data_IF_267741232048
#
_entry.id   IF_267741232048
#
_cell.length_a   1.000
_cell.length_b   1.000
_cell.length_c   1.000
_cell.angle_alpha   90.00
_cell.angle_beta   90.00
_cell.angle_gamma   90.00
#
_symmetry.space_group_name_H-M   'P 1'
#
loop_
_entity.id
_entity.type
_entity.pdbx_description
1 polymer ?
#
# COMPACT_ATOMS: atom_id res chain seq x y z
N UNK A 1 -24.06 -4.10 13.54
CA UNK A 1 -22.54 -3.27 12.80
C UNK A 1 -22.17 -2.48 13.63
N UNK A 2 -20.82 -1.66 14.02
CA UNK A 2 -20.31 -0.89 14.94
C UNK A 2 -20.80 0.51 14.36
N UNK A 3 -21.93 1.01 14.76
CA UNK A 3 -21.59 2.68 14.23
C UNK A 3 -21.72 3.03 16.12
N UNK A 4 -20.36 2.25 16.88
CA UNK A 4 -19.88 3.66 17.92
C UNK A 4 -20.11 4.93 17.03
N UNK A 5 -20.55 5.77 18.35
CA UNK A 5 -21.40 6.81 18.25
C UNK A 5 -19.80 7.81 17.93
N UNK A 6 -18.91 7.60 16.31
CA UNK A 6 -17.75 8.25 16.11
C UNK A 6 -17.59 10.23 15.98
N UNK A 7 -16.97 10.31 16.88
CA UNK A 7 -16.36 11.89 16.78
C UNK A 7 -16.54 12.46 15.70
N UNK A 8 -17.50 14.09 15.82
CA UNK A 8 -17.65 14.24 14.21
C UNK A 8 -16.43 14.68 13.93
N UNK A 9 -15.48 14.83 14.57
CA UNK A 9 -14.00 15.31 14.00
C UNK A 9 -13.22 14.32 13.10
N UNK A 10 -13.89 13.27 13.10
CA UNK A 10 -12.73 12.03 12.23
C UNK A 10 -14.52 11.90 11.36
N UNK A 11 -15.58 11.66 11.52
CA UNK A 11 -16.57 11.83 9.85
C UNK A 11 -16.22 13.04 9.08
N UNK A 12 -15.84 14.44 9.37
CA UNK A 12 -15.87 15.46 8.87
C UNK A 12 -13.91 15.22 8.11
N UNK A 13 -13.16 15.30 8.54
CA UNK A 13 -11.58 14.38 8.37
C UNK A 13 -12.21 13.31 7.17
N UNK A 14 -12.60 12.59 7.56
CA UNK A 14 -12.56 11.51 6.25
C UNK A 14 -13.66 11.90 5.52
N UNK A 15 -14.23 12.69 5.36
CA UNK A 15 -15.06 13.08 4.49
C UNK A 15 -14.51 13.87 3.54
N UNK A 16 -13.30 15.13 4.00
CA UNK A 16 -12.34 15.67 3.24
C UNK A 16 -11.30 15.09 2.80
N UNK A 17 -10.97 13.70 3.09
CA UNK A 17 -10.02 13.13 2.94
C UNK A 17 -10.57 12.47 1.66
N UNK A 18 -12.29 12.17 1.14
CA UNK A 18 -12.19 11.33 0.42
C UNK A 18 -12.53 12.35 -0.62
N UNK A 19 -13.31 13.49 -1.00
CA UNK A 19 -13.67 14.74 -1.07
C UNK A 19 -12.41 15.54 -2.04
N UNK A 20 -11.15 15.40 -1.19
CA UNK A 20 -10.12 16.05 -1.85
C UNK A 20 -9.22 15.35 -1.38
N UNK A 21 -8.57 14.47 -2.05
CA UNK A 21 -7.63 13.20 -1.86
C UNK A 21 -6.31 14.55 -1.72
N UNK A 22 -5.53 14.67 -1.71
CA UNK A 22 -3.86 14.88 -1.37
C UNK A 22 -3.30 13.96 -2.43
N UNK A 23 -2.43 15.04 -3.36
CA UNK A 23 -1.31 14.38 -4.36
C UNK A 23 -0.89 13.31 -4.41
N UNK A 24 -0.88 12.08 -4.71
CA UNK A 24 -0.12 10.98 -4.32
C UNK A 24 -0.19 10.45 -3.12
N UNK A 25 -1.85 11.11 -2.22
CA UNK A 25 -2.16 10.50 -1.29
C UNK A 25 -3.41 9.70 -1.42
N UNK A 26 -3.93 8.19 -0.99
CA UNK A 26 -4.88 7.91 -0.26
C UNK A 26 -5.26 7.26 0.62
N UNK A 27 -6.07 7.68 1.40
CA UNK A 27 -6.31 7.07 2.94
C UNK A 27 -7.87 7.06 3.05
N UNK A 28 -8.54 5.34 3.26
CA UNK A 28 -9.41 5.20 3.80
C UNK A 28 -10.26 4.47 4.68
N UNK A 29 -10.95 4.94 5.50
CA UNK A 29 -11.29 4.45 6.61
C UNK A 29 -11.53 2.47 6.04
N UNK A 30 -10.94 1.74 7.52
CA UNK A 30 -11.31 -0.01 6.88
C UNK A 30 -12.76 0.10 7.46
N UNK A 31 -13.77 -1.51 6.60
CA UNK A 31 -15.06 -1.28 6.66
C UNK A 31 -15.12 -1.63 8.12
N UNK A 32 -13.95 -2.41 9.17
CA UNK A 32 -14.37 -2.56 10.18
C UNK A 32 -14.39 -1.72 11.85
N UNK A 33 -13.44 -1.06 11.55
CA UNK A 33 -13.15 -0.03 12.18
C UNK A 33 -12.66 1.28 11.79
N UNK A 34 -13.78 2.55 11.56
CA UNK A 34 -13.42 3.97 10.95
C UNK A 34 -12.41 5.10 12.15
N UNK A 35 -12.09 4.25 12.85
CA UNK A 35 -10.69 4.74 13.47
C UNK A 35 -9.68 4.07 12.71
N UNK A 36 -9.42 3.17 11.91
CA UNK A 36 -8.56 2.65 11.28
C UNK A 36 -8.82 3.02 9.67
N UNK A 37 -7.12 3.32 9.55
CA UNK A 37 -7.31 3.94 7.83
C UNK A 37 -6.19 3.40 7.08
N UNK A 38 -6.36 2.70 5.87
CA UNK A 38 -5.50 1.80 5.05
C UNK A 38 -4.91 3.51 4.01
N UNK A 39 -4.07 3.57 4.27
CA UNK A 39 -3.62 4.79 3.45
C UNK A 39 -2.25 3.87 2.56
N UNK A 40 -2.18 5.25 1.34
CA UNK A 40 -1.22 4.98 0.32
C UNK A 40 -0.33 5.90 0.07
N UNK A 41 0.70 6.37 0.03
CA UNK A 41 1.49 7.84 -0.32
C UNK A 41 2.65 7.09 -1.44
N UNK A 42 2.50 7.76 -2.65
CA UNK A 42 3.27 7.60 -3.87
C UNK A 42 4.67 8.68 -3.01
N UNK A 43 5.63 7.80 -4.03
CA UNK A 43 6.98 8.37 -3.55
C UNK A 43 7.01 9.33 -4.15
N UNK A 44 7.79 10.64 -3.42
CA UNK A 44 8.28 12.32 -4.24
C UNK A 44 8.66 11.91 -5.48
N UNK A 45 8.29 13.17 -6.12
CA UNK A 45 9.11 13.41 -7.14
C UNK A 45 10.77 13.33 -6.97
N UNK A 46 11.64 13.22 -7.69
CA UNK A 46 13.10 14.04 -7.02
C UNK A 46 13.51 13.52 -6.19
N UNK A 47 13.14 12.42 -5.18
CA UNK A 47 13.29 11.84 -4.10
C UNK A 47 13.47 10.09 -4.74
N UNK A 48 14.58 9.64 -3.66
CA UNK A 48 15.33 8.24 -3.84
C UNK A 48 14.27 7.34 -4.22
N UNK A 49 12.75 7.81 -3.34
CA UNK A 49 11.30 6.66 -3.24
C UNK A 49 10.63 7.21 -4.88
N UNK A 50 11.02 7.93 -5.97
CA UNK A 50 10.19 8.17 -6.72
C UNK A 50 9.82 7.10 -7.65
N UNK A 51 8.89 6.81 -7.76
CA UNK A 51 8.11 5.61 -8.57
C UNK A 51 7.50 4.32 -7.63
N UNK A 52 7.78 5.00 -6.36
CA UNK A 52 7.58 3.74 -5.30
C UNK A 52 6.01 3.95 -5.01
N UNK A 53 5.17 2.90 -4.43
CA UNK A 53 3.48 3.02 -3.89
C UNK A 53 4.10 2.25 -2.31
N UNK A 54 3.92 3.08 -1.01
CA UNK A 54 3.98 2.97 0.08
C UNK A 54 2.76 2.76 0.73
N UNK A 55 2.37 1.43 1.62
CA UNK A 55 1.43 1.27 2.09
C UNK A 55 1.68 1.75 4.27
N UNK A 56 1.17 2.39 4.55
CA UNK A 56 1.13 2.59 5.80
C UNK A 56 -0.57 2.33 6.24
N UNK A 57 -0.33 2.06 7.89
CA UNK A 57 -1.66 2.18 8.70
C UNK A 57 -1.71 3.39 8.99
N UNK A 58 -2.96 4.12 9.92
CA UNK A 58 -3.49 4.89 10.71
C UNK A 58 -4.20 4.72 11.69
N UNK A 59 -3.76 4.98 12.84
CA UNK A 59 -5.11 4.39 13.76
C UNK A 59 -5.41 6.08 14.73
N UNK A 60 -6.58 6.27 14.60
CA UNK A 60 -6.81 7.21 15.74
C UNK A 60 -7.37 6.92 17.09
N UNK A 61 -6.62 7.16 17.85
CA UNK A 61 -6.82 6.63 19.58
C UNK A 61 -7.95 7.14 19.59
N UNK A 62 -8.75 7.05 21.10
CA UNK A 62 -10.02 7.16 21.81
C UNK A 62 -10.03 8.65 21.95
N UNK A 63 -9.04 8.91 22.45
CA UNK A 63 -8.17 10.54 23.11
C UNK A 63 -8.53 11.47 21.27
N UNK A 64 -8.72 10.84 20.55
CA UNK A 64 -7.98 11.67 19.26
C UNK A 64 -9.26 12.48 18.92
N UNK A 65 -9.08 14.17 18.96
CA UNK A 65 -7.81 15.07 18.42
C UNK A 65 -6.94 15.37 19.59
N UNK A 66 -6.84 15.00 20.75
CA UNK A 66 -6.15 15.80 22.00
C UNK A 66 -5.26 14.59 21.66
N UNK A 67 -4.93 13.07 21.50
CA UNK A 67 -3.57 12.35 21.15
C UNK A 67 -3.52 12.06 19.86
N UNK A 68 -2.16 12.39 19.35
CA UNK A 68 -2.01 12.08 18.09
C UNK A 68 -2.24 10.77 17.17
N UNK A 69 -2.41 10.39 15.93
CA UNK A 69 -2.52 9.35 15.50
C UNK A 69 -1.28 8.69 15.47
N UNK A 70 -1.53 7.17 15.56
CA UNK A 70 -0.79 6.53 15.09
C UNK A 70 -0.35 5.85 14.28
N UNK A 71 0.64 6.06 13.60
CA UNK A 71 1.44 6.09 11.95
C UNK A 71 2.27 4.93 11.69
N UNK A 72 2.36 3.94 11.07
CA UNK A 72 3.20 2.89 10.75
C UNK A 72 2.95 2.44 9.25
N UNK A 73 4.64 2.89 8.62
CA UNK A 73 5.02 1.92 7.08
C UNK A 73 4.54 0.80 7.57
N UNK A 74 3.74 -0.28 6.65
CA UNK A 74 3.44 -1.72 6.41
C UNK A 74 4.53 -2.00 4.77
N UNK A 75 4.51 -1.08 4.07
CA UNK A 75 5.69 -1.54 3.20
C UNK A 75 7.57 -1.18 3.83
N UNK A 76 8.49 -2.02 4.00
CA UNK A 76 9.57 -1.74 4.21
C UNK A 76 10.33 -0.93 3.26
N UNK A 77 11.10 -0.09 4.25
CA UNK A 77 11.85 1.10 3.67
C UNK A 77 13.39 1.20 4.02
N UNK A 78 14.35 2.21 3.17
CA UNK A 78 15.64 2.53 3.69
C UNK A 78 15.39 3.97 3.88
N UNK A 79 15.17 4.25 5.09
CA UNK A 79 15.21 5.87 5.59
C UNK A 79 15.46 5.73 6.27
N UNK A 80 16.40 7.07 7.12
CA UNK A 80 17.07 6.88 8.14
C UNK A 80 15.91 7.48 9.07
N UNK A 81 15.00 7.96 9.25
CA UNK A 81 13.61 8.55 9.75
C UNK A 81 12.49 7.32 10.06
N UNK A 82 12.91 5.53 9.77
CA UNK A 82 11.74 5.05 9.55
C UNK A 82 12.86 3.89 9.90
N UNK A 83 12.17 3.02 11.35
CA UNK A 83 12.85 1.70 11.14
C UNK A 83 12.06 0.57 10.55
N UNK A 84 12.93 -0.61 11.09
CA UNK A 84 12.43 -2.16 10.07
C UNK A 84 11.14 -2.38 10.67
N UNK A 85 10.50 -2.03 11.74
CA UNK A 85 8.98 -2.33 12.33
C UNK A 85 7.85 -0.90 11.75
N UNK A 86 8.43 0.08 10.57
CA UNK A 86 8.13 0.36 10.29
C UNK A 86 7.75 2.09 10.72
N UNK A 87 8.21 1.89 12.16
CA UNK A 87 7.86 3.47 12.89
C UNK A 87 8.31 4.48 12.51
N UNK A 88 8.16 5.71 12.63
CA UNK A 88 8.35 6.83 11.85
C UNK A 88 8.48 8.02 13.35
N UNK A 89 9.95 8.36 12.86
CA UNK A 89 10.20 9.76 13.55
C UNK A 89 9.73 10.72 12.89
N UNK A 90 8.93 11.42 13.73
CA UNK A 90 8.18 12.83 13.06
C UNK A 90 7.87 13.73 14.22
N UNK A 91 8.04 15.08 14.13
CA UNK A 91 8.01 15.82 15.70
C UNK A 91 6.42 15.59 15.83
N UNK A 92 5.46 15.90 14.71
CA UNK A 92 3.95 16.52 14.64
C UNK A 92 3.21 14.85 15.80
N UNK A 93 4.15 13.67 15.82
CA UNK A 93 3.51 12.99 15.63
C UNK A 93 3.84 12.45 17.43
N UNK A 94 4.74 13.49 18.00
CA UNK A 94 4.97 13.23 19.30
C UNK A 94 4.60 14.86 19.90
N UNK A 95 5.82 15.44 20.27
CA UNK A 95 5.95 16.35 21.19
C UNK A 95 5.41 18.00 20.43
N UNK A 96 5.12 17.60 19.01
CA UNK A 96 4.48 18.59 18.13
C UNK A 96 3.59 18.56 17.47
N UNK A 97 2.51 17.33 18.20
CA UNK A 97 1.29 17.29 18.22
C UNK A 97 0.23 18.46 18.48
N UNK A 98 -0.40 18.98 17.74
CA UNK A 98 -1.77 19.86 18.12
C UNK A 98 -2.90 18.94 17.64
N UNK A 99 -4.05 19.47 18.25
CA UNK A 99 -5.76 18.99 18.17
C UNK A 99 -5.87 19.68 16.56
N UNK A 100 -4.84 20.81 16.25
CA UNK A 100 -5.59 21.55 15.25
C UNK A 100 -5.34 21.15 14.11
N UNK A 101 -3.90 20.10 14.01
CA UNK A 101 -3.51 19.35 13.10
C UNK A 101 -4.41 18.40 12.29
N UNK A 102 -4.24 18.02 11.36
CA UNK A 102 -5.64 17.09 10.52
C UNK A 102 -5.04 15.75 10.19
N UNK A 103 -5.51 14.50 9.75
CA UNK A 103 -4.89 13.60 9.21
C UNK A 103 -4.20 13.88 8.07
N UNK A 104 -4.98 14.51 7.34
CA UNK A 104 -4.21 15.37 5.39
C UNK A 104 -2.92 15.85 5.71
N UNK A 105 -2.91 16.59 6.97
CA UNK A 105 -1.75 17.24 7.30
C UNK A 105 -0.42 16.29 7.49
N UNK A 106 -0.48 15.42 8.80
CA UNK A 106 -0.09 14.20 9.19
C UNK A 106 0.35 13.33 7.52
N UNK A 107 -0.20 13.10 6.84
CA UNK A 107 0.14 12.25 5.73
C UNK A 107 0.81 13.44 4.43
N UNK A 108 0.93 14.13 4.71
CA UNK A 108 1.56 15.50 4.16
C UNK A 108 2.75 15.41 3.66
N UNK A 109 3.11 15.79 5.66
CA UNK A 109 4.25 15.93 6.30
C UNK A 109 5.06 14.48 6.25
N UNK A 110 4.49 13.34 6.22
CA UNK A 110 5.02 11.74 5.98
C UNK A 110 5.77 12.07 4.35
N UNK A 111 5.17 12.54 3.62
CA UNK A 111 5.17 12.47 2.21
C UNK A 111 6.41 13.29 2.05
N UNK A 112 6.48 14.73 2.79
CA UNK A 112 7.58 15.65 3.32
C UNK A 112 8.62 15.17 3.36
N UNK A 113 8.82 13.94 4.25
CA UNK A 113 10.01 13.67 4.94
C UNK A 113 11.13 12.75 3.79
N UNK A 114 9.68 12.13 3.10
CA UNK A 114 10.06 11.05 2.08
C UNK A 114 11.43 11.74 1.12
N UNK A 115 11.12 13.33 1.14
CA UNK A 115 11.58 14.43 -0.01
C UNK A 115 12.86 14.84 0.73
N UNK A 116 13.03 14.63 2.11
CA UNK A 116 13.70 15.30 2.75
C UNK A 116 14.52 14.94 3.86
N UNK A 117 14.91 13.52 4.07
CA UNK A 117 15.00 12.67 4.97
C UNK A 117 16.00 13.93 5.97
N UNK A 118 16.24 13.06 7.38
CA UNK A 118 16.52 13.96 8.34
C UNK A 118 17.64 13.12 8.90
N UNK A 119 19.14 12.70 8.39
CA UNK A 119 19.89 12.30 9.15
C UNK A 119 20.89 12.77 10.68
N UNK A 120 20.22 13.43 11.11
CA UNK A 120 20.26 14.10 12.15
C UNK A 120 19.90 13.69 13.57
N UNK A 121 17.96 13.36 13.09
CA UNK A 121 17.65 12.68 14.02
C UNK A 121 16.87 11.77 13.96
N UNK A 122 17.80 10.37 13.58
CA UNK A 122 17.68 9.23 12.97
C UNK A 122 16.81 8.21 14.37
N UNK A 123 15.93 7.26 13.25
CA UNK A 123 15.22 6.47 14.14
C UNK A 123 16.18 5.03 14.07
N UNK A 124 17.02 5.53 12.94
CA UNK A 124 17.58 3.95 12.41
C UNK A 124 19.73 4.47 12.03
N UNK A 125 20.07 3.77 13.14
CA UNK A 125 21.36 4.64 13.75
C UNK A 125 22.61 4.63 12.25
N UNK A 126 22.50 2.92 11.64
CA UNK A 126 23.14 2.49 10.71
C UNK A 126 22.94 3.38 9.34
N UNK A 127 21.71 3.39 9.04
CA UNK A 127 20.89 3.81 8.17
C UNK A 127 21.69 5.67 7.97
N UNK A 128 21.26 6.09 9.20
CA UNK A 128 21.68 7.69 9.12
C UNK A 128 23.76 8.06 8.91
N UNK A 129 24.10 7.03 9.69
CA UNK A 129 25.73 7.15 9.58
C UNK A 129 25.77 6.79 7.77
N UNK A 130 25.26 5.55 7.20
CA UNK A 130 25.36 5.57 5.37
C UNK A 130 25.36 6.98 4.96
N UNK A 131 23.92 7.47 5.13
CA UNK A 131 23.76 8.36 4.83
C UNK A 131 24.74 9.87 4.95
N UNK A 132 24.72 9.85 6.05
CA UNK A 132 25.80 11.01 5.80
C UNK A 132 27.75 10.76 5.89
N UNK A 133 27.79 9.40 5.55
CA UNK A 133 29.32 8.77 4.75
C UNK A 133 29.05 8.91 3.24
N UNK A 134 27.90 8.95 2.97
CA UNK A 134 28.07 8.53 1.42
C UNK A 134 26.54 8.91 0.77
N UNK A 135 25.73 10.50 0.53
CA UNK A 135 24.61 10.49 0.50
C UNK A 135 24.62 9.72 -1.00
N UNK A 136 25.09 9.97 -2.00
CA UNK A 136 25.13 9.48 -3.26
C UNK A 136 24.67 7.89 -3.47
N UNK A 137 25.55 7.30 -2.64
CA UNK A 137 25.29 5.68 -2.09
C UNK A 137 23.95 5.06 -1.68
N UNK A 138 23.82 6.15 -1.19
CA UNK A 138 22.20 5.58 0.20
C UNK A 138 20.89 6.06 -0.67
N UNK A 139 21.29 7.24 -1.29
CA UNK A 139 20.12 7.82 -2.46
C UNK A 139 20.03 6.44 -3.23
N UNK A 140 20.49 5.96 -3.91
CA UNK A 140 20.84 4.91 -4.64
C UNK A 140 20.70 3.40 -4.24
N UNK A 141 20.87 3.15 -3.36
CA UNK A 141 20.47 2.18 -2.44
C UNK A 141 18.49 2.38 -1.86
N UNK A 142 18.80 3.63 -1.61
CA UNK A 142 16.89 3.84 -1.30
C UNK A 142 16.32 3.37 -2.81
N UNK A 143 16.72 4.19 -3.82
CA UNK A 143 16.36 3.67 -5.12
C UNK A 143 16.01 2.50 -5.41
N UNK A 144 16.99 1.50 -5.47
CA UNK A 144 17.17 0.05 -5.61
C UNK A 144 16.12 -0.67 -4.94
N UNK A 145 15.49 -0.37 -3.46
CA UNK A 145 14.36 -1.22 -2.87
C UNK A 145 12.88 -0.36 -3.40
N UNK A 146 12.79 0.47 -3.79
CA UNK A 146 12.17 1.24 -4.46
C UNK A 146 11.65 0.49 -5.49
N UNK A 147 12.86 0.12 -6.84
CA UNK A 147 12.49 -0.79 -8.07
C UNK A 147 12.16 -2.59 -7.40
N UNK A 148 12.77 -3.06 -6.53
CA UNK A 148 12.75 -3.80 -6.13
C UNK A 148 10.94 -4.06 -5.42
N UNK A 149 10.32 -3.45 -5.07
CA UNK A 149 9.11 -3.20 -4.56
C UNK A 149 7.77 -2.72 -5.45
N UNK A 150 8.41 -2.13 -6.27
CA UNK A 150 7.48 -1.38 -7.25
C UNK A 150 7.62 -2.82 -8.58
N UNK A 151 8.26 -3.72 -8.78
CA UNK A 151 8.48 -4.81 -9.48
C UNK A 151 6.93 -5.61 -8.60
N UNK A 152 7.37 -6.22 -7.81
CA UNK A 152 6.24 -6.39 -6.84
C UNK A 152 4.75 -6.21 -7.08
N UNK A 153 4.54 -4.71 -7.07
CA UNK A 153 3.37 -4.46 -7.14
C UNK A 153 2.56 -4.11 -8.52
N UNK A 154 3.73 -3.88 -9.33
CA UNK A 154 3.20 -4.23 -10.71
C UNK A 154 2.91 -5.10 -11.30
N UNK A 155 3.52 -6.45 -11.08
CA UNK A 155 2.86 -8.12 -11.36
C UNK A 155 1.79 -8.17 -10.52
N UNK A 156 1.42 -7.90 -9.30
CA UNK A 156 0.01 -7.92 -8.50
C UNK A 156 -0.99 -7.38 -9.59
N UNK A 157 -1.08 -6.08 -9.38
CA UNK A 157 -1.78 -5.39 -10.63
C UNK A 157 -2.11 -5.96 -11.70
N UNK A 158 -1.04 -6.58 -12.19
CA UNK A 158 -1.16 -7.00 -13.71
C UNK A 158 -1.64 -8.18 -13.33
N UNK A 159 -1.54 -8.87 -12.72
CA UNK A 159 -2.64 -10.16 -12.33
C UNK A 159 -3.80 -10.17 -12.12
N UNK A 160 -3.83 -8.75 -11.34
CA UNK A 160 -5.47 -8.89 -10.93
C UNK A 160 -6.15 -8.00 -11.80
N UNK A 161 -5.85 -6.95 -12.89
CA UNK A 161 -6.20 -6.15 -13.99
C UNK A 161 -6.40 -7.57 -15.05
N UNK A 162 -5.83 -8.48 -15.09
CA UNK A 162 -5.45 -9.47 -16.12
C UNK A 162 -7.09 -10.64 -15.64
N UNK A 163 -7.16 -11.09 -14.42
CA UNK A 163 -8.02 -11.87 -14.03
C UNK A 163 -9.50 -10.82 -13.85
N UNK A 164 -9.38 -9.45 -13.74
CA UNK A 164 -10.69 -8.71 -14.20
C UNK A 164 -11.43 -8.72 -15.32
N UNK A 165 -9.89 -9.03 -16.42
CA UNK A 165 -10.31 -8.80 -18.00
C UNK A 165 -11.21 -10.24 -18.53
N UNK A 166 -10.03 -11.04 -17.71
CA UNK A 166 -10.47 -12.47 -17.76
C UNK A 166 -12.11 -12.98 -17.40
N UNK A 167 -12.42 -12.65 -16.49
CA UNK A 167 -13.92 -12.41 -15.83
C UNK A 167 -14.85 -12.00 -16.79
N UNK A 168 -14.62 -10.44 -16.96
CA UNK A 168 -15.30 -9.64 -18.15
C UNK A 168 -15.48 -10.38 -19.61
N UNK A 169 -14.12 -10.87 -20.13
CA UNK A 169 -15.03 -11.76 -21.07
C UNK A 169 -15.60 -13.05 -20.81
N UNK A 170 -15.30 -14.04 -19.86
CA UNK A 170 -16.31 -15.18 -19.32
C UNK A 170 -17.54 -14.87 -19.70
N UNK A 171 -17.90 -13.42 -18.70
CA UNK A 171 -19.70 -12.57 -18.76
C UNK A 171 -20.01 -12.36 -20.15
N UNK A 172 -19.05 -11.74 -21.00
CA UNK A 172 -19.13 -11.17 -22.22
C UNK A 172 -19.54 -12.94 -23.37
N UNK A 173 -18.54 -13.89 -23.38
CA UNK A 173 -18.78 -15.18 -24.25
C UNK A 173 -20.20 -15.98 -23.64
N UNK A 174 -20.26 -15.57 -22.21
CA UNK A 174 -21.67 -16.48 -21.90
C UNK A 174 -23.03 -15.44 -21.74
N UNK A 175 -22.75 -14.07 -22.27
CA UNK A 175 -23.84 -13.41 -22.53
C UNK A 175 -24.45 -13.08 -24.26
N UNK A 176 -22.77 -13.43 -24.78
CA UNK A 176 -23.47 -13.55 -26.32
C UNK A 176 -24.04 -15.25 -26.52
N UNK A 177 -23.42 -16.30 -26.15
CA UNK A 177 -23.73 -17.33 -26.28
C UNK A 177 -25.17 -17.37 -25.72
N UNK A 178 -25.95 -16.71 -24.68
CA UNK A 178 -27.26 -16.96 -24.36
C UNK A 178 -27.89 -16.03 -25.57
N UNK A 179 -27.91 -14.99 -26.13
CA UNK A 179 -28.71 -14.28 -27.25
C UNK A 179 -28.36 -15.31 -28.67
N UNK A 180 -27.20 -15.79 -28.75
CA UNK A 180 -26.99 -17.11 -29.80
C UNK A 180 -28.47 -18.51 -29.45
N UNK A 181 -28.33 -18.63 -28.31
CA UNK A 181 -29.44 -19.67 -28.27
C UNK A 181 -30.59 -18.89 -28.20
N UNK A 182 -31.08 -17.40 -27.87
CA UNK A 182 -32.55 -17.17 -28.56
C UNK A 182 -32.59 -16.77 -29.77
N UNK A 183 -31.66 -17.01 -30.90
CA UNK A 183 -31.94 -16.65 -32.33
C UNK A 183 -31.70 -18.28 -32.89
N UNK A 184 -31.14 -19.18 -32.07
CA UNK A 184 -30.74 -20.59 -32.41
C UNK A 184 -32.29 -21.09 -33.00
N UNK A 185 -33.16 -21.11 -32.76
CA UNK A 185 -34.45 -21.34 -33.44
C UNK A 185 -34.87 -21.15 -34.72
N UNK A 186 -33.98 -21.18 -35.53
CA UNK A 186 -33.75 -20.73 -36.93
C UNK A 186 -32.50 -20.85 -37.59
N UNK A 187 -32.14 -22.14 -37.82
CA UNK A 187 -31.16 -22.31 -39.16
C UNK A 187 -29.56 -22.13 -38.70
N UNK A 188 -29.42 -23.31 -38.76
CA UNK A 188 -27.48 -23.39 -38.56
C UNK A 188 -26.75 -23.01 -40.03
N UNK A 189 -25.10 -23.24 -40.11
CA UNK A 189 -24.21 -23.10 -41.24
C UNK A 189 -23.44 -21.60 -41.23
N UNK A 190 -22.81 -21.36 -40.66
CA UNK A 190 -21.24 -20.78 -40.88
C UNK A 190 -20.71 -20.68 -39.29
N UNK A 191 -19.89 -21.57 -38.44
CA UNK A 191 -19.32 -22.28 -38.00
C UNK A 191 -17.87 -22.32 -38.63
N UNK A 192 -16.74 -21.85 -38.05
CA UNK A 192 -15.52 -21.81 -38.06
C UNK A 192 -15.31 -20.55 -38.73
N UNK A 193 -14.09 -20.06 -39.18
CA UNK A 193 -13.07 -18.55 -39.56
C UNK A 193 -13.28 -17.82 -39.05
N UNK A 194 -13.79 -17.10 -37.16
CA UNK A 194 -12.86 -16.10 -36.77
C UNK A 194 -12.81 -16.26 -35.21
N UNK A 195 -12.58 -17.52 -35.25
CA UNK A 195 -11.63 -17.70 -33.82
C UNK A 195 -10.30 -18.02 -34.09
N UNK A 196 -9.56 -17.61 -35.03
CA UNK A 196 -8.21 -18.03 -35.22
C UNK A 196 -7.41 -16.79 -35.23
N UNK A 197 -7.92 -16.00 -34.26
CA UNK A 197 -7.31 -14.12 -34.16
C UNK A 197 -6.53 -13.99 -32.89
N UNK A 198 -6.62 -14.63 -31.76
CA UNK A 198 -6.47 -13.87 -30.40
C UNK A 198 -5.99 -15.09 -29.44
N UNK A 199 -5.72 -16.62 -29.55
CA UNK A 199 -5.09 -16.99 -28.36
C UNK A 199 -3.44 -16.95 -28.93
N UNK A 200 -2.80 -16.03 -27.67
CA UNK A 200 -1.88 -15.99 -27.20
C UNK A 200 -2.00 -16.73 -25.93
N UNK A 201 -0.84 -18.32 -25.89
CA UNK A 201 -1.21 -18.30 -24.63
C UNK A 201 -0.83 -18.20 -23.80
N UNK A 202 -1.89 -18.53 -22.58
CA UNK A 202 -1.34 -18.64 -21.25
C UNK A 202 -0.15 -18.54 -20.65
N UNK A 203 0.50 -19.44 -21.08
CA UNK A 203 1.74 -19.97 -21.22
C UNK A 203 3.07 -19.38 -21.28
N UNK A 204 2.30 -18.48 -23.17
CA UNK A 204 3.17 -17.68 -23.42
C UNK A 204 3.06 -16.72 -22.86
N UNK A 205 2.33 -15.91 -22.04
CA UNK A 205 1.97 -14.52 -21.27
C UNK A 205 2.58 -15.11 -20.38
N UNK A 206 3.22 -15.62 -19.19
CA UNK A 206 3.36 -16.08 -17.89
C UNK A 206 5.15 -15.99 -17.96
N UNK A 207 5.51 -16.81 -19.34
CA UNK A 207 7.32 -16.07 -20.11
C UNK A 207 7.53 -15.03 -19.96
N UNK A 208 6.49 -13.93 -20.76
CA UNK A 208 6.58 -12.61 -20.86
C UNK A 208 6.79 -11.62 -19.37
N UNK A 209 5.78 -12.38 -18.67
CA UNK A 209 5.59 -11.97 -17.22
C UNK A 209 6.44 -11.89 -16.18
N UNK A 210 7.39 -13.07 -16.44
CA UNK A 210 8.40 -13.03 -15.78
C UNK A 210 8.13 -13.49 -14.40
N UNK A 211 8.07 -15.03 -13.56
CA UNK A 211 7.92 -14.61 -12.21
C UNK A 211 9.10 -14.44 -11.77
N UNK A 212 8.82 -12.74 -11.41
CA UNK A 212 10.21 -12.26 -10.94
C UNK A 212 10.34 -12.30 -9.59
N UNK A 213 11.22 -13.45 -8.70
CA UNK A 213 11.56 -13.47 -7.36
C UNK A 213 12.96 -12.17 -7.61
N UNK A 214 12.58 -11.24 -6.46
CA UNK A 214 13.52 -10.39 -6.36
C UNK A 214 14.46 -11.11 -5.16
N UNK A 215 15.66 -11.81 -6.05
CA UNK A 215 16.69 -12.51 -5.06
C UNK A 215 17.26 -11.64 -3.51
N UNK A 216 16.89 -10.24 -3.75
CA UNK A 216 17.46 -9.52 -2.46
C UNK A 216 16.32 -8.97 -1.96
N UNK A 217 15.17 -9.37 -1.62
CA UNK A 217 13.94 -9.16 -0.51
C UNK A 217 12.99 -10.67 -0.27
N UNK A 218 12.87 -11.86 -1.59
CA UNK A 218 12.49 -12.98 -1.35
C UNK A 218 11.06 -13.03 -1.58
N UNK A 219 10.55 -11.62 -2.20
CA UNK A 219 9.05 -11.58 -2.09
C UNK A 219 8.68 -12.33 -3.61
N UNK A 220 7.73 -13.11 -3.46
CA UNK A 220 7.17 -13.71 -4.40
C UNK A 220 6.12 -12.78 -5.08
N UNK A 221 5.67 -13.14 -6.49
CA UNK A 221 5.27 -12.78 -7.38
C UNK A 221 3.96 -13.80 -7.12
N UNK A 222 2.71 -13.80 -6.27
CA UNK A 222 1.53 -14.81 -6.01
C UNK A 222 1.72 -15.47 -5.09
N UNK A 223 2.12 -15.23 -3.82
CA UNK A 223 1.77 -16.03 -2.78
C UNK A 223 1.20 -15.13 -1.98
N UNK A 224 -0.24 -15.77 -1.84
CA UNK A 224 -0.70 -14.74 -0.11
C UNK A 224 -0.07 -14.81 0.66
N UNK A 225 0.19 -14.00 1.53
CA UNK A 225 0.94 -13.87 2.61
C UNK A 225 0.22 -14.69 3.77
N UNK A 226 0.55 -15.77 4.11
CA UNK A 226 0.01 -17.43 5.18
C UNK A 226 0.95 -16.72 5.84
N UNK A 227 0.30 -15.88 6.86
CA UNK A 227 0.36 -15.02 7.72
C UNK A 227 1.03 -16.68 9.25
N UNK A 228 2.42 -17.34 8.86
CA UNK A 228 2.62 -18.46 9.35
C UNK A 228 1.75 -18.23 10.82
N UNK A 229 1.36 -19.05 11.43
CA UNK A 229 0.51 -18.85 13.55
C UNK A 229 1.30 -19.10 14.32
N UNK A 230 2.40 -19.38 13.24
CA UNK A 230 3.77 -19.11 14.65
C UNK A 230 4.41 -17.69 15.04
N UNK A 231 4.08 -16.69 14.21
CA UNK A 231 4.68 -15.18 14.52
C UNK A 231 3.53 -14.53 15.22
N UNK A 232 2.77 -15.03 15.88
CA UNK A 232 1.44 -13.95 16.64
C UNK A 232 2.09 -14.41 18.20
N UNK A 233 3.24 -15.09 18.91
CA UNK A 233 3.96 -14.87 20.11
C UNK A 233 4.75 -13.57 20.37
N UNK A 234 5.59 -13.34 19.33
CA UNK A 234 6.45 -12.44 19.57
C UNK A 234 5.63 -11.07 19.06
N UNK A 235 4.50 -10.94 18.54
CA UNK A 235 3.67 -9.85 18.31
C UNK A 235 2.80 -9.11 19.15
N UNK A 236 2.58 -10.24 20.49
CA UNK A 236 1.80 -9.53 21.61
C UNK A 236 2.31 -9.00 22.54
N UNK A 237 3.87 -8.92 22.69
CA UNK A 237 4.71 -8.49 23.58
C UNK A 237 4.96 -6.84 22.91
N UNK A 238 4.90 -6.91 21.61
CA UNK A 238 5.22 -5.44 21.30
C UNK A 238 3.75 -4.56 21.12
N UNK A 239 3.05 -5.14 21.77
CA UNK A 239 1.14 -4.54 21.44
C UNK A 239 0.97 -4.22 22.77
N UNK A 240 1.99 -5.12 23.90
CA UNK A 240 1.81 -5.10 25.29
C UNK A 240 2.74 -3.64 25.90
N UNK A 241 4.21 -3.66 25.27
CA UNK A 241 4.71 -2.89 25.85
C UNK A 241 4.74 -0.90 25.31
N UNK A 242 3.56 -1.09 24.83
CA UNK A 242 2.76 0.27 24.80
C UNK A 242 2.10 0.72 25.45
N UNK A 243 1.75 -0.13 26.20
CA UNK A 243 0.80 -0.08 27.62
C UNK A 243 1.13 -0.28 28.65
N UNK A 244 2.12 -0.13 29.29
CA UNK A 244 2.77 -0.46 30.54
C UNK A 244 3.86 0.41 31.00
N UNK A 245 4.16 1.77 29.96
CA UNK A 245 5.17 2.66 30.89
C UNK A 245 4.57 4.07 31.23
N UNK A 246 3.37 3.54 31.60
CA UNK A 246 2.79 4.92 32.76
C UNK A 246 2.86 3.82 34.48
N UNK A 247 3.81 4.38 35.37
CA UNK A 247 3.65 4.55 36.65
C UNK A 247 5.20 5.46 36.84
#
# INVERSE_FOLDING_TARGET
>A
MANSNLPRRIIKETQRLLSEPAPGISASPSEENMRYFNVMILGPTQSPYEGGVFKLELFLPEEYPMAAPKVRFLTKIYHPNIDKLGRICLDILKDKWSPALQIRTVLLSIQALLSAPNPDDPLSENIAKHWKANEAEAVETGTSDVSCESRVYKCRFYSLKYTILLQIRSLAIISSQRNLKKDNKSGGKRRRDLDEGLEMSVSQLQRLLGAGQCDRCGVHAGRELHVDPADGEEDKEAAADVMSEED
#
